data_IF_330927923174
#
_entry.id   IF_330927923174
#
_cell.length_a   1.000
_cell.length_b   1.000
_cell.length_c   1.000
_cell.angle_alpha   90.00
_cell.angle_beta   90.00
_cell.angle_gamma   90.00
#
_symmetry.space_group_name_H-M   'P 1'
#
loop_
_entity.id
_entity.type
_entity.pdbx_description
1 polymer ?
#
# COMPACT_ATOMS: atom_id res chain seq x y z
N UNK A 1 -22.19 71.60 -9.84
CA UNK A 1 -21.06 70.94 -10.65
C UNK A 1 -19.97 70.99 -9.95
N UNK A 2 -19.14 69.96 -9.37
CA UNK A 2 -19.11 68.50 -10.08
C UNK A 2 -18.76 68.23 -8.90
N UNK A 3 -19.41 67.12 -8.54
CA UNK A 3 -19.26 65.85 -7.50
C UNK A 3 -18.10 64.89 -8.15
N UNK A 4 -16.72 65.33 -7.38
CA UNK A 4 -15.66 64.20 -7.83
C UNK A 4 -15.56 63.50 -6.85
N UNK A 5 -16.05 61.98 -7.00
CA UNK A 5 -16.13 61.08 -6.27
C UNK A 5 -15.01 60.19 -6.43
N UNK A 6 -14.22 60.17 -5.42
CA UNK A 6 -12.68 59.32 -5.07
C UNK A 6 -13.33 58.11 -4.66
N UNK A 7 -14.03 57.53 -5.76
CA UNK A 7 -13.88 55.81 -5.50
C UNK A 7 -13.00 55.13 -6.37
N UNK A 8 -11.56 55.48 -5.59
CA UNK A 8 -10.26 54.91 -6.66
C UNK A 8 -10.27 52.92 -5.74
N UNK A 9 -10.73 52.57 -6.68
CA UNK A 9 -9.98 50.91 -6.37
C UNK A 9 -9.36 50.87 -5.24
N UNK A 10 -10.24 50.62 -4.09
CA UNK A 10 -9.84 48.84 -3.19
C UNK A 10 -10.18 47.76 -4.36
N UNK A 11 -9.24 47.67 -5.21
CA UNK A 11 -9.03 46.37 -5.32
C UNK A 11 -8.71 45.73 -4.48
N UNK A 12 -9.46 44.99 -3.79
CA UNK A 12 -8.45 44.31 -1.99
C UNK A 12 -7.47 43.36 -2.55
N UNK A 13 -6.33 43.51 -1.75
CA UNK A 13 -5.49 42.87 -2.16
C UNK A 13 -5.71 41.28 -2.53
N UNK A 14 -6.60 40.71 -1.53
CA UNK A 14 -7.18 39.44 -1.91
C UNK A 14 -7.66 39.36 -3.53
N UNK A 15 -7.98 40.30 -4.10
CA UNK A 15 -8.60 40.09 -5.33
C UNK A 15 -7.24 40.25 -6.63
N UNK A 16 -6.45 41.32 -6.15
CA UNK A 16 -5.24 41.09 -7.01
C UNK A 16 -4.50 39.96 -7.26
N UNK A 17 -4.54 39.24 -6.02
CA UNK A 17 -3.91 38.18 -5.62
C UNK A 17 -4.36 37.05 -6.12
N UNK A 18 -6.27 36.70 -6.48
CA UNK A 18 -6.68 36.16 -6.85
C UNK A 18 -6.97 36.23 -8.61
N UNK A 19 -6.52 37.38 -8.87
CA UNK A 19 -6.28 37.85 -10.47
C UNK A 19 -4.99 37.53 -11.47
N UNK A 20 -4.36 37.97 -10.42
CA UNK A 20 -2.87 37.14 -10.48
C UNK A 20 -2.60 35.85 -10.95
N UNK A 21 -2.35 35.18 -12.65
CA UNK A 21 -2.51 33.83 -13.31
C UNK A 21 -1.05 33.11 -12.27
N UNK A 22 -0.57 33.38 -12.05
CA UNK A 22 0.86 33.42 -12.08
C UNK A 22 0.84 32.89 -10.35
N UNK A 23 0.45 33.79 -9.60
CA UNK A 23 0.94 33.85 -8.28
C UNK A 23 -0.36 33.17 -7.95
N UNK A 24 -1.82 32.86 -8.23
CA UNK A 24 -2.94 31.95 -7.89
C UNK A 24 -2.51 30.69 -8.25
N UNK A 25 -1.88 30.34 -9.16
CA UNK A 25 -0.95 29.42 -9.34
C UNK A 25 -0.13 29.13 -8.36
N UNK A 26 0.82 29.64 -8.05
CA UNK A 26 1.83 29.58 -7.02
C UNK A 26 0.91 29.15 -5.80
N UNK A 27 -0.11 30.05 -5.15
CA UNK A 27 -0.68 30.13 -3.88
C UNK A 27 -1.87 28.95 -4.12
N UNK A 28 -2.13 28.53 -4.83
CA UNK A 28 -3.17 26.88 -5.12
C UNK A 28 -2.01 25.78 -5.29
N UNK A 29 -0.99 26.29 -6.36
CA UNK A 29 0.04 24.85 -6.40
C UNK A 29 0.21 24.31 -4.83
N UNK A 30 0.06 25.31 -3.51
CA UNK A 30 0.88 25.49 -2.30
C UNK A 30 -0.47 25.13 -1.17
N UNK A 31 -1.57 24.63 -1.35
CA UNK A 31 -2.84 24.49 -1.18
C UNK A 31 -3.10 23.38 -0.30
N UNK A 32 -1.53 22.67 -0.07
CA UNK A 32 -1.23 21.99 1.00
C UNK A 32 0.22 21.86 1.53
N UNK A 33 1.29 23.16 1.02
CA UNK A 33 2.54 22.65 0.96
C UNK A 33 3.22 21.54 0.18
N UNK A 34 2.60 21.55 -1.10
CA UNK A 34 3.60 20.35 -1.38
C UNK A 34 4.10 20.53 -2.43
N UNK A 35 5.01 20.13 -2.51
CA UNK A 35 6.56 20.06 -4.30
C UNK A 35 5.55 20.28 -5.45
N UNK A 36 6.17 20.48 -6.40
CA UNK A 36 5.50 21.00 -7.60
C UNK A 36 4.90 19.45 -8.16
N UNK A 37 6.21 18.54 -8.25
CA UNK A 37 6.07 17.13 -8.53
C UNK A 37 4.63 16.43 -7.66
N UNK A 38 4.55 16.74 -6.62
CA UNK A 38 3.94 15.42 -5.86
C UNK A 38 2.28 16.34 -6.16
N UNK A 39 2.06 17.58 -6.45
CA UNK A 39 1.23 18.09 -6.66
C UNK A 39 0.60 17.78 -8.35
N UNK A 40 1.48 17.56 -8.91
CA UNK A 40 1.08 17.28 -10.66
C UNK A 40 0.77 15.78 -10.55
N UNK A 41 1.29 15.36 -9.63
CA UNK A 41 0.89 13.44 -9.55
C UNK A 41 -0.92 13.88 -8.74
N UNK A 42 -0.74 14.59 -8.00
CA UNK A 42 -2.27 14.89 -7.46
C UNK A 42 -3.26 15.09 -8.40
N UNK A 43 -3.09 16.44 -9.10
CA UNK A 43 -3.76 16.82 -10.04
C UNK A 43 -4.11 15.96 -11.36
N UNK A 44 -3.24 14.87 -11.45
CA UNK A 44 -3.81 14.15 -12.76
C UNK A 44 -4.54 12.99 -11.85
N UNK A 45 -4.21 11.97 -10.80
CA UNK A 45 -5.26 11.26 -10.17
C UNK A 45 -6.52 12.03 -10.33
N UNK A 46 -6.98 12.79 -9.79
CA UNK A 46 -7.91 13.96 -9.61
C UNK A 46 -9.01 14.45 -10.91
N UNK A 47 -8.15 14.59 -11.92
CA UNK A 47 -9.05 14.45 -13.24
C UNK A 47 -9.19 13.20 -13.81
N UNK A 48 -8.18 12.09 -13.52
CA UNK A 48 -8.65 10.61 -14.30
C UNK A 48 -9.94 10.40 -13.23
N UNK A 49 -9.74 10.87 -11.75
CA UNK A 49 -11.42 10.59 -11.10
C UNK A 49 -12.44 10.89 -11.55
N UNK A 50 -12.00 12.71 -12.04
CA UNK A 50 -13.72 13.18 -11.98
C UNK A 50 -14.02 12.78 -13.20
N UNK A 51 -13.45 12.31 -13.81
CA UNK A 51 -13.94 11.85 -15.57
C UNK A 51 -14.34 10.94 -15.48
N UNK A 52 -14.49 10.32 -14.64
CA UNK A 52 -15.21 8.55 -14.37
C UNK A 52 -16.24 9.05 -13.83
N UNK A 53 -17.01 8.42 -13.97
CA UNK A 53 -18.42 8.24 -13.52
C UNK A 53 -18.89 7.34 -12.62
N UNK A 54 -18.12 6.38 -12.38
CA UNK A 54 -18.22 5.41 -11.28
C UNK A 54 -18.28 6.44 -9.73
N UNK A 55 -19.65 5.91 -9.25
CA UNK A 55 -20.03 6.88 -7.64
C UNK A 55 -19.20 6.99 -6.80
N UNK A 56 -18.12 5.37 -6.56
CA UNK A 56 -17.82 5.45 -5.34
C UNK A 56 -16.25 6.24 -5.62
N UNK A 57 -15.64 6.85 -6.74
CA UNK A 57 -14.46 7.84 -6.87
C UNK A 57 -14.78 9.08 -6.60
N UNK A 58 -16.05 9.54 -6.71
CA UNK A 58 -17.04 11.17 -6.31
C UNK A 58 -16.55 10.80 -4.64
N UNK A 59 -17.36 9.41 -4.13
CA UNK A 59 -17.13 9.37 -2.57
C UNK A 59 -15.53 9.44 -2.26
N UNK A 60 -14.79 8.97 -2.94
CA UNK A 60 -13.26 9.49 -2.77
C UNK A 60 -12.35 10.78 -2.56
N UNK A 61 -13.18 11.20 -3.98
CA UNK A 61 -12.62 12.17 -4.29
C UNK A 61 -13.76 13.55 -3.17
N UNK A 62 -14.42 13.60 -2.13
CA UNK A 62 -15.31 14.13 -1.67
C UNK A 62 -14.36 14.22 -0.25
N UNK A 63 -13.74 13.24 0.33
CA UNK A 63 -12.82 13.26 1.42
C UNK A 63 -11.15 13.19 1.01
N UNK A 64 -10.74 14.59 1.16
CA UNK A 64 -9.21 14.66 1.76
C UNK A 64 -8.15 13.51 1.62
N UNK A 65 -8.78 12.86 3.00
CA UNK A 65 -8.26 11.93 3.37
C UNK A 65 -7.92 10.57 2.79
N UNK A 66 -9.21 10.28 2.12
CA UNK A 66 -9.21 9.20 1.55
C UNK A 66 -8.89 9.53 -0.09
N UNK A 67 -8.93 10.25 -0.32
CA UNK A 67 -8.35 10.55 -1.82
C UNK A 67 -6.91 10.14 -1.63
N UNK A 68 -5.89 11.09 -0.99
CA UNK A 68 -4.71 11.10 -0.13
C UNK A 68 -4.12 9.52 -0.29
N UNK A 69 -5.16 8.44 0.96
CA UNK A 69 -5.10 7.06 0.53
C UNK A 69 -5.17 6.29 -0.88
N UNK A 70 -6.02 6.96 -1.53
CA UNK A 70 -6.33 6.40 -3.03
C UNK A 70 -5.16 6.22 -3.40
N UNK A 71 -4.43 7.41 -3.33
CA UNK A 71 -3.14 8.15 -4.50
C UNK A 71 -1.83 7.22 -4.19
N UNK A 72 -1.97 7.43 -2.82
CA UNK A 72 -0.64 6.08 -2.28
C UNK A 72 -0.92 5.00 -2.83
N UNK A 73 -2.03 4.21 -2.36
CA UNK A 73 -2.28 2.90 -2.96
C UNK A 73 -2.11 2.59 -4.13
N UNK A 74 -2.41 3.96 -4.92
CA UNK A 74 -1.75 3.78 -6.84
C UNK A 74 -0.26 3.97 -6.83
N UNK A 75 0.52 4.81 -6.37
CA UNK A 75 1.44 4.52 -6.37
C UNK A 75 2.31 3.61 -5.77
N UNK A 76 1.95 2.68 -4.58
CA UNK A 76 2.64 1.48 -4.49
C UNK A 76 2.28 0.43 -5.74
N UNK A 77 1.02 -0.10 -5.92
CA UNK A 77 0.48 -0.36 -6.90
C UNK A 77 1.30 -0.31 -8.41
N UNK A 78 2.33 0.95 -8.75
CA UNK A 78 2.58 1.34 -10.07
C UNK A 78 4.33 1.14 -9.97
N UNK A 79 4.52 0.94 -8.49
CA UNK A 79 6.17 1.05 -7.87
C UNK A 79 6.99 2.22 -7.47
N UNK A 80 6.14 2.73 -7.92
CA UNK A 80 6.90 4.82 -7.29
C UNK A 80 6.73 4.66 -6.19
N UNK A 81 8.21 3.95 -5.46
CA UNK A 81 7.86 4.61 -4.16
C UNK A 81 8.92 6.25 -3.47
N UNK A 82 9.53 6.38 -5.06
CA UNK A 82 9.88 8.18 -4.67
C UNK A 82 8.80 8.92 -4.32
N UNK A 83 7.61 8.52 -4.86
CA UNK A 83 6.59 9.73 -4.75
C UNK A 83 6.02 9.80 -3.58
N UNK A 84 6.30 7.67 -3.21
CA UNK A 84 5.21 7.15 -2.13
C UNK A 84 6.28 8.28 -0.54
N UNK A 85 7.51 7.95 -0.69
CA UNK A 85 8.17 8.74 0.31
C UNK A 85 8.09 10.59 0.29
N UNK A 86 8.22 10.89 -0.83
CA UNK A 86 8.36 12.43 -1.25
C UNK A 86 6.57 12.60 -0.30
N UNK A 87 5.77 11.88 -0.76
CA UNK A 87 4.17 11.61 0.24
C UNK A 87 4.11 11.97 1.76
N UNK A 88 4.91 10.80 1.98
CA UNK A 88 4.66 10.90 3.54
C UNK A 88 5.66 12.04 4.19
N UNK A 89 6.67 12.24 3.46
CA UNK A 89 7.81 13.43 4.16
C UNK A 89 7.03 14.70 4.13
N UNK A 90 6.33 15.18 3.74
CA UNK A 90 5.29 16.28 3.52
C UNK A 90 3.88 16.23 4.21
N UNK A 91 3.30 15.12 3.73
CA UNK A 91 2.11 14.84 4.72
C UNK A 91 2.15 13.40 5.40
N UNK A 92 2.35 13.22 6.81
CA UNK A 92 3.10 12.11 7.48
C UNK A 92 1.67 11.64 7.70
N UNK A 93 0.44 12.34 7.98
CA UNK A 93 -0.90 11.99 8.81
C UNK A 93 -1.94 11.91 8.05
N UNK A 94 -3.53 11.70 8.20
CA UNK A 94 -4.35 12.12 7.18
C UNK A 94 -4.54 11.09 5.74
N UNK A 95 -4.69 10.33 6.17
CA UNK A 95 -4.67 8.76 4.77
C UNK A 95 -5.67 7.74 5.90
N UNK A 96 -6.87 7.82 4.90
CA UNK A 96 -7.67 6.98 5.22
C UNK A 96 -7.76 5.99 3.51
N UNK A 97 -8.20 4.39 4.07
CA UNK A 97 -8.44 3.44 3.11
C UNK A 97 -10.12 3.59 2.79
N UNK A 98 -9.92 3.79 1.41
CA UNK A 98 -10.85 3.63 0.28
C UNK A 98 -11.50 3.14 0.33
N UNK A 99 -13.17 2.80 -0.03
CA UNK A 99 -14.06 2.00 0.04
C UNK A 99 -13.36 0.25 -0.93
N UNK A 100 -14.05 -0.95 -0.29
CA UNK A 100 -13.58 -2.01 -0.63
C UNK A 100 -14.02 -2.62 -2.05
N UNK A 101 -14.23 -1.80 -2.72
CA UNK A 101 -14.88 -2.14 -3.88
C UNK A 101 -13.42 -1.89 -5.21
N UNK A 102 -12.84 -1.02 -4.97
CA UNK A 102 -11.96 -0.74 -5.39
C UNK A 102 -10.30 -1.69 -5.09
N UNK A 103 -10.86 -3.21 -6.15
CA UNK A 103 -10.14 -4.10 -5.66
C UNK A 103 -8.99 -3.87 -6.22
N UNK A 104 -8.31 -3.33 -6.96
CA UNK A 104 -6.83 -3.47 -7.34
C UNK A 104 -5.70 -3.37 -6.37
N UNK A 105 -5.84 -2.78 -5.26
CA UNK A 105 -4.88 -2.59 -3.93
C UNK A 105 -5.14 -2.68 -2.48
N UNK A 106 -6.36 -3.70 -2.39
CA UNK A 106 -6.95 -4.25 -1.42
C UNK A 106 -5.75 -4.66 -0.32
N UNK A 107 -5.03 -5.43 -0.92
CA UNK A 107 -3.56 -6.52 -0.84
C UNK A 107 -2.68 -5.47 -1.04
N UNK A 108 -2.26 -4.40 -0.57
CA UNK A 108 -1.23 -3.57 -1.41
C UNK A 108 -0.14 -4.07 -0.53
N UNK A 109 0.01 -4.83 0.89
CA UNK A 109 0.55 -5.39 1.62
C UNK A 109 1.68 -6.15 0.65
N UNK A 110 0.84 -7.42 0.42
CA UNK A 110 1.08 -8.65 -0.24
C UNK A 110 2.31 -7.99 -1.53
N UNK A 111 1.74 -6.98 -2.22
CA UNK A 111 2.27 -6.33 -3.57
C UNK A 111 3.49 -5.83 -2.90
N UNK A 112 3.61 -5.51 -2.27
CA UNK A 112 5.55 -4.71 -1.70
C UNK A 112 5.93 -5.45 -0.78
N UNK A 113 5.49 -6.43 -0.10
CA UNK A 113 6.08 -7.62 0.31
C UNK A 113 6.98 -8.23 -0.92
N UNK A 114 6.25 -8.92 -2.08
CA UNK A 114 6.50 -9.46 -3.16
C UNK A 114 7.78 -8.82 -3.60
N UNK A 115 8.08 -7.69 -3.38
CA UNK A 115 9.16 -6.57 -4.83
C UNK A 115 9.96 -6.35 -3.11
N UNK A 116 9.91 -6.85 -1.92
CA UNK A 116 11.30 -6.55 -1.38
C UNK A 116 10.91 -5.22 -0.39
N UNK A 117 9.69 -4.39 -0.63
CA UNK A 117 9.52 -2.70 0.00
C UNK A 117 9.65 -2.83 1.67
N UNK A 118 9.78 -3.35 2.59
CA UNK A 118 10.07 -3.39 3.86
C UNK A 118 9.06 -1.67 4.38
N UNK A 119 10.33 -1.07 3.87
CA UNK A 119 9.09 0.39 4.35
C UNK A 119 8.48 1.05 3.70
N UNK A 120 7.28 0.51 2.71
CA UNK A 120 6.37 0.71 1.82
C UNK A 120 5.46 -0.53 2.81
N UNK A 121 5.88 -1.52 3.06
CA UNK A 121 4.93 -2.42 3.98
C UNK A 121 4.25 -1.28 5.27
N UNK A 122 6.01 -1.00 6.17
CA UNK A 122 5.53 -0.25 7.02
C UNK A 122 4.75 1.11 7.11
N UNK A 123 4.91 1.62 5.58
CA UNK A 123 3.88 2.78 5.50
C UNK A 123 2.26 2.21 5.45
N UNK A 124 1.90 1.28 4.70
CA UNK A 124 0.95 0.43 4.65
C UNK A 124 0.05 0.60 5.67
N UNK A 125 0.83 -0.20 6.94
CA UNK A 125 0.73 -0.68 8.17
C UNK A 125 0.13 0.53 9.18
N UNK A 126 0.61 1.11 8.88
CA UNK A 126 1.03 2.28 10.32
C UNK A 126 -0.05 3.36 9.85
N UNK A 127 -0.39 3.12 8.61
CA UNK A 127 -1.98 4.18 7.99
C UNK A 127 -3.59 3.58 8.04
N UNK A 128 -2.89 1.95 8.23
CA UNK A 128 -4.31 1.33 7.71
C UNK A 128 -4.65 1.01 6.17
N UNK A 129 -4.01 1.50 5.65
CA UNK A 129 -4.02 1.54 4.60
C UNK A 129 -4.54 0.42 3.34
N UNK A 130 -4.07 -0.69 3.85
CA UNK A 130 -3.49 -2.10 3.04
C UNK A 130 -4.42 -3.44 4.05
N UNK A 131 -4.51 -4.27 3.68
CA UNK A 131 -5.35 -5.15 3.91
C UNK A 131 -3.67 -6.70 3.61
N UNK A 132 -3.30 -7.12 4.49
CA UNK A 132 -2.62 -8.66 4.47
C UNK A 132 -3.18 -9.88 4.33
N UNK A 133 -2.63 -10.86 3.87
CA UNK A 133 -2.27 -12.26 3.78
C UNK A 133 -1.54 -13.18 3.67
N UNK A 134 -1.41 -14.15 3.97
CA UNK A 134 -0.89 -15.33 4.17
C UNK A 134 0.37 -15.08 2.37
N UNK A 135 -0.17 -14.77 2.30
CA UNK A 135 1.10 -14.83 0.68
C UNK A 135 2.01 -13.35 0.68
N UNK A 136 1.78 -12.35 1.47
CA UNK A 136 2.63 -11.49 1.66
C UNK A 136 3.56 -12.07 2.34
N UNK A 137 3.53 -13.19 3.94
CA UNK A 137 4.62 -14.09 4.31
C UNK A 137 5.74 -15.20 3.42
N UNK A 138 4.45 -15.77 3.23
CA UNK A 138 4.91 -16.60 1.55
C UNK A 138 5.91 -15.72 0.67
N UNK A 139 5.28 -15.03 0.16
CA UNK A 139 6.55 -14.32 -0.84
C UNK A 139 7.48 -13.82 -0.20
N UNK A 140 7.45 -13.15 1.17
CA UNK A 140 8.60 -12.95 1.95
C UNK A 140 9.55 -13.96 2.23
N UNK A 141 9.22 -15.68 2.36
CA UNK A 141 10.33 -15.98 2.99
C UNK A 141 10.83 -17.08 1.67
N UNK A 142 10.16 -17.00 0.27
CA UNK A 142 10.56 -17.42 -1.12
C UNK A 142 11.45 -16.26 -1.60
N UNK A 143 11.68 -15.25 -0.82
CA UNK A 143 12.54 -13.79 -1.20
C UNK A 143 13.82 -14.11 -0.51
N UNK A 144 13.57 -15.11 0.54
CA UNK A 144 14.64 -14.87 2.02
C UNK A 144 14.53 -13.35 2.50
N UNK A 145 13.77 -12.84 2.62
CA UNK A 145 13.68 -11.40 3.11
C UNK A 145 13.32 -11.62 4.80
N UNK A 146 14.19 -12.38 5.91
CA UNK A 146 14.10 -12.39 6.57
C UNK A 146 13.57 -11.18 7.62
N UNK A 147 13.90 -9.81 6.82
CA UNK A 147 13.55 -8.51 7.88
C UNK A 147 12.28 -8.19 7.80
N UNK A 148 11.82 -8.65 6.67
CA UNK A 148 10.45 -8.84 6.14
C UNK A 148 9.44 -10.01 6.77
N UNK A 149 9.77 -10.96 7.05
CA UNK A 149 9.37 -12.10 7.59
C UNK A 149 9.36 -11.87 9.21
N UNK A 150 9.88 -11.12 9.62
CA UNK A 150 10.08 -10.83 11.14
C UNK A 150 8.90 -9.73 11.51
N UNK A 151 9.20 -8.77 10.52
CA UNK A 151 8.36 -7.16 10.57
C UNK A 151 7.24 -7.57 10.27
N UNK A 152 6.49 -8.84 9.38
CA UNK A 152 4.73 -9.22 9.41
C UNK A 152 4.70 -10.02 10.60
N UNK A 153 5.46 -11.10 10.90
CA UNK A 153 5.49 -11.81 12.34
C UNK A 153 4.58 -10.90 13.43
N UNK A 154 5.40 -9.97 13.73
CA UNK A 154 5.23 -8.80 14.80
C UNK A 154 4.23 -8.19 14.81
N UNK A 155 3.71 -7.88 13.79
CA UNK A 155 3.42 -6.71 13.44
C UNK A 155 1.38 -7.22 13.04
N UNK A 156 1.42 -8.64 12.12
CA UNK A 156 0.26 -8.99 11.80
C UNK A 156 -0.21 -11.07 12.05
N UNK A 157 -1.31 -10.52 11.88
CA UNK A 157 -1.59 -12.11 12.43
C UNK A 157 -1.71 -13.38 11.45
N UNK A 158 -2.15 -12.45 10.13
CA UNK A 158 -2.67 -13.95 9.00
C UNK A 158 -1.24 -14.92 8.90
N UNK A 159 0.30 -14.78 9.24
CA UNK A 159 0.84 -15.78 9.61
C UNK A 159 1.61 -16.36 7.97
N UNK A 160 2.04 -17.39 7.92
CA UNK A 160 2.51 -17.95 6.24
C UNK A 160 1.49 -19.22 6.66
N UNK A 161 2.01 -20.16 5.35
CA UNK A 161 1.06 -20.95 4.51
C UNK A 161 2.48 -22.75 4.82
N UNK A 162 1.95 -23.53 4.46
CA UNK A 162 3.60 -24.32 3.73
C UNK A 162 4.08 -24.15 2.91
N UNK A 163 3.45 -22.97 1.84
CA UNK A 163 4.25 -22.54 0.53
C UNK A 163 5.34 -21.89 1.10
N UNK A 164 5.44 -21.29 2.04
CA UNK A 164 6.36 -19.80 2.47
C UNK A 164 7.42 -21.13 2.81
N UNK A 165 7.60 -22.14 4.17
CA UNK A 165 8.04 -23.24 4.27
C UNK A 165 9.18 -23.44 2.90
N UNK A 166 8.37 -24.30 2.08
CA UNK A 166 8.91 -25.20 1.16
C UNK A 166 9.62 -24.06 0.31
N UNK A 167 9.13 -22.96 -0.02
CA UNK A 167 9.94 -22.41 -1.13
C UNK A 167 11.19 -21.66 -0.55
N UNK A 168 11.18 -21.18 1.15
CA UNK A 168 11.93 -21.18 1.88
C UNK A 168 13.91 -22.01 1.79
N UNK A 169 12.83 -23.33 2.02
CA UNK A 169 14.10 -24.00 2.02
C UNK A 169 14.31 -24.54 0.19
N UNK A 170 13.76 -24.61 -0.64
CA UNK A 170 14.05 -25.03 -2.11
C UNK A 170 14.98 -23.76 -2.27
N UNK A 171 15.03 -22.30 -1.96
CA UNK A 171 16.04 -21.30 -2.50
C UNK A 171 16.95 -21.27 -1.25
N UNK A 172 16.87 -22.20 0.09
CA UNK A 172 18.38 -22.35 0.91
C UNK A 172 18.26 -21.03 1.65
N UNK A 173 16.87 -20.21 2.03
CA UNK A 173 17.10 -19.61 3.02
C UNK A 173 16.93 -20.10 4.73
N UNK A 174 18.02 -20.40 4.77
CA UNK A 174 17.73 -21.34 6.36
C UNK A 174 17.93 -20.53 6.95
N UNK A 175 18.39 -19.13 6.91
CA UNK A 175 17.71 -18.50 8.02
C UNK A 175 16.29 -17.90 8.43
N UNK A 176 15.53 -17.71 7.13
CA UNK A 176 14.12 -17.54 7.53
C UNK A 176 13.76 -18.78 7.86
N UNK A 177 14.20 -20.25 7.51
CA UNK A 177 13.14 -21.37 7.68
C UNK A 177 13.66 -21.55 9.07
N UNK A 178 14.57 -21.16 9.96
CA UNK A 178 15.34 -21.25 11.44
C UNK A 178 14.21 -20.61 12.23
N UNK A 179 13.99 -19.08 11.82
CA UNK A 179 12.96 -18.13 12.16
C UNK A 179 11.57 -18.71 12.30
N UNK A 180 10.98 -19.12 11.15
CA UNK A 180 9.48 -19.79 11.12
C UNK A 180 9.45 -21.05 11.46
N UNK A 181 10.39 -22.16 11.89
CA UNK A 181 10.37 -22.89 12.68
C UNK A 181 9.95 -22.57 14.31
N UNK A 182 11.02 -21.65 14.87
CA UNK A 182 11.25 -20.82 16.02
C UNK A 182 9.71 -20.58 16.77
N UNK A 183 9.43 -19.71 15.55
CA UNK A 183 8.15 -18.72 16.34
C UNK A 183 6.94 -18.64 15.51
N UNK A 184 6.99 -19.55 14.18
CA UNK A 184 5.49 -20.10 13.87
C UNK A 184 5.17 -21.55 13.62
N UNK A 185 5.71 -22.39 14.46
CA UNK A 185 5.37 -23.81 14.39
C UNK A 185 4.19 -24.77 13.80
N UNK A 186 3.11 -23.76 14.03
CA UNK A 186 1.42 -23.91 13.78
C UNK A 186 1.12 -23.69 12.57
N UNK A 187 2.07 -23.03 11.57
CA UNK A 187 1.77 -22.70 10.16
C UNK A 187 2.31 -23.70 9.21
N UNK A 188 2.64 -24.85 9.56
CA UNK A 188 3.71 -25.65 8.92
C UNK A 188 2.69 -26.42 8.10
N UNK A 189 1.49 -26.54 8.62
CA UNK A 189 0.23 -27.53 8.26
C UNK A 189 -0.95 -26.63 7.66
N UNK A 190 -0.63 -25.75 7.16
CA UNK A 190 -1.92 -24.31 6.23
C UNK A 190 -1.46 -24.88 5.49
N UNK A 191 -2.94 -25.13 4.39
CA UNK A 191 -2.97 -25.55 3.31
C UNK A 191 -2.44 -24.37 2.62
N UNK A 192 -1.37 -24.28 1.17
CA UNK A 192 -1.17 -23.41 0.65
C UNK A 192 -2.33 -22.53 0.15
N UNK A 193 -2.52 -21.33 -0.82
CA UNK A 193 -3.02 -21.54 -1.49
C UNK A 193 -3.05 -21.95 -2.59
N UNK A 194 -4.59 -22.25 -3.43
CA UNK A 194 -4.56 -22.89 -4.69
C UNK A 194 -3.54 -22.61 -5.89
N UNK A 195 -2.28 -22.58 -5.40
CA UNK A 195 -1.38 -22.22 -6.90
C UNK A 195 -0.68 -23.55 -7.21
N UNK A 196 -0.55 -24.17 -8.36
CA UNK A 196 -0.29 -25.42 -9.50
C UNK A 196 1.17 -25.37 -8.70
N UNK A 197 1.90 -24.29 -9.17
CA UNK A 197 3.73 -24.78 -8.18
C UNK A 197 4.11 -25.44 -6.86
N UNK A 198 3.15 -26.21 -6.12
CA UNK A 198 3.22 -26.63 -5.16
C UNK A 198 2.61 -28.28 -4.98
N UNK A 199 2.84 -28.68 -6.23
CA UNK A 199 2.59 -30.26 -6.46
C UNK A 199 3.97 -31.00 -6.36
N UNK A 200 4.32 -31.49 -5.26
CA UNK A 200 5.42 -32.58 -5.09
C UNK A 200 6.84 -31.87 -5.26
N UNK A 201 7.33 -31.80 -4.02
CA UNK A 201 8.94 -31.53 -3.69
C UNK A 201 9.24 -32.83 -2.48
N UNK A 202 10.20 -33.77 -2.72
CA UNK A 202 10.28 -34.50 -1.54
C UNK A 202 11.17 -34.38 -0.17
N UNK A 203 11.22 -33.17 0.33
CA UNK A 203 12.31 -32.86 0.82
C UNK A 203 11.66 -33.19 2.64
N UNK A 204 10.95 -33.39 2.67
CA UNK A 204 10.43 -33.75 3.76
C UNK A 204 10.79 -34.98 4.92
N UNK A 205 11.94 -35.29 4.36
CA UNK A 205 12.45 -36.94 4.83
C UNK A 205 12.65 -36.84 6.07
N UNK A 206 12.97 -36.10 7.07
CA UNK A 206 12.90 -35.44 8.74
C UNK A 206 11.38 -35.41 9.17
N UNK A 207 10.64 -35.06 8.05
CA UNK A 207 8.93 -35.03 8.74
C UNK A 207 8.38 -35.53 8.45
N UNK A 208 8.70 -36.83 8.03
CA UNK A 208 7.55 -38.05 7.77
C UNK A 208 6.81 -38.18 8.97
N UNK A 209 6.79 -38.09 9.65
CA UNK A 209 5.71 -37.88 10.66
C UNK A 209 4.62 -37.06 10.53
N UNK A 210 4.78 -35.74 10.32
CA UNK A 210 3.90 -34.67 9.92
C UNK A 210 2.68 -34.90 8.92
N UNK A 211 3.38 -35.39 7.59
CA UNK A 211 2.61 -35.65 6.41
C UNK A 211 1.60 -36.98 6.81
N UNK A 212 1.18 -37.75 7.69
CA UNK A 212 0.26 -38.77 7.67
C UNK A 212 -0.62 -37.74 8.82
N UNK A 213 -0.38 -36.56 9.37
CA UNK A 213 -1.72 -35.39 10.04
C UNK A 213 -2.34 -34.60 9.17
N UNK A 214 -1.79 -34.60 7.82
CA UNK A 214 -2.39 -33.40 6.75
C UNK A 214 -4.21 -34.04 6.63
N UNK A 215 -5.17 -33.27 7.36
CA UNK A 215 -6.08 -33.52 6.77
C UNK A 215 -6.91 -33.53 5.43
N UNK A 216 -7.33 -34.40 4.99
CA UNK A 216 -7.11 -34.07 3.16
C UNK A 216 -8.19 -32.79 3.26
N UNK A 217 -7.57 -31.80 2.66
CA UNK A 217 -8.79 -30.93 2.09
C UNK A 217 -9.67 -31.47 1.36
N UNK A 218 -10.94 -31.35 2.02
CA UNK A 218 -11.59 -31.57 1.06
C UNK A 218 -12.22 -29.89 0.00
N UNK A 219 -12.25 -31.07 -1.90
CA UNK A 219 -13.29 -29.91 -1.56
C UNK A 219 -14.56 -30.08 -1.33
N UNK A 220 -14.93 -28.88 -0.77
CA UNK A 220 -16.50 -28.33 -1.11
C UNK A 220 -16.29 -26.75 -0.96
#
# INVERSE_FOLDING_TARGET
>A
MTSSNNNNDHTTSALAVLTNTPLLQLVCAYQDGLTPELSSVFLMYRRRMQRSLVPQKKQILAKKDMFRGHVALKLVEKGDVAMLYELERQIPTGYARPPRNESSYVYGINTAAARGQLDVVRFLHQHDLAKCSKKAMDDAASNGDLAMVTYLDKHRNEGCSLAGYILAEKHGHRDVVEYLLAHRPQDQNKCPPSDPQFVLHPLLSSAADALAKVPACGVQ
#
